data_IF_866717263597
#
_entry.id   IF_866717263597
#
_cell.length_a   1.000
_cell.length_b   1.000
_cell.length_c   1.000
_cell.angle_alpha   90.00
_cell.angle_beta   90.00
_cell.angle_gamma   90.00
#
_symmetry.space_group_name_H-M   'P 1'
#
loop_
_entity.id
_entity.type
_entity.pdbx_description
1 polymer ?
#
# COMPACT_ATOMS: atom_id res chain seq x y z
N UNK A 1 39.31 -9.71 56.97
CA UNK A 1 39.26 -8.88 55.55
C UNK A 1 39.13 -10.23 54.91
N UNK A 2 37.78 -9.98 53.88
CA UNK A 2 37.21 -10.54 52.87
C UNK A 2 35.67 -10.31 53.50
N UNK A 3 35.73 -9.47 52.08
CA UNK A 3 33.97 -9.17 51.96
C UNK A 3 33.17 -10.02 51.09
N UNK A 4 32.10 -10.00 50.91
CA UNK A 4 31.41 -10.98 50.22
C UNK A 4 30.29 -9.54 49.17
N UNK A 5 30.85 -9.99 47.99
CA UNK A 5 30.32 -8.91 46.17
C UNK A 5 29.00 -9.60 46.23
N UNK A 6 28.50 -8.68 46.49
CA UNK A 6 26.59 -8.20 45.96
C UNK A 6 26.83 -8.27 44.32
N UNK A 7 26.12 -9.38 43.51
CA UNK A 7 25.89 -9.23 42.41
C UNK A 7 24.34 -8.97 41.77
N UNK A 8 24.31 -7.29 41.33
CA UNK A 8 22.95 -7.16 41.24
C UNK A 8 22.58 -7.41 39.80
N UNK A 9 21.42 -8.40 39.62
CA UNK A 9 20.93 -8.65 38.88
C UNK A 9 19.64 -7.63 37.88
N UNK A 10 20.25 -6.94 36.83
CA UNK A 10 18.99 -6.45 36.08
C UNK A 10 18.66 -6.88 35.22
N UNK A 11 17.36 -7.18 35.10
CA UNK A 11 16.31 -7.73 34.58
C UNK A 11 15.86 -6.68 33.12
N UNK A 12 15.94 -6.83 31.91
CA UNK A 12 16.05 -5.92 31.01
C UNK A 12 14.40 -6.36 30.61
N UNK A 13 13.05 -5.51 30.67
CA UNK A 13 11.52 -5.86 30.42
C UNK A 13 11.81 -5.40 28.71
N UNK A 14 11.93 -6.51 27.88
CA UNK A 14 11.46 -6.25 26.77
C UNK A 14 10.05 -5.31 26.42
N UNK A 15 9.73 -4.73 25.77
CA UNK A 15 8.73 -4.48 25.53
C UNK A 15 8.12 -4.69 24.22
N UNK A 16 6.91 -5.05 24.17
CA UNK A 16 6.67 -6.07 23.05
C UNK A 16 5.58 -4.97 22.10
N UNK A 17 5.94 -4.83 20.85
CA UNK A 17 5.55 -3.94 19.95
C UNK A 17 5.29 -4.81 18.90
N UNK A 18 4.02 -5.63 18.79
CA UNK A 18 3.57 -5.89 17.17
C UNK A 18 2.68 -5.56 16.89
N UNK A 19 2.42 -4.45 16.25
CA UNK A 19 0.87 -3.89 15.61
C UNK A 19 1.31 -3.33 13.97
N UNK A 20 1.99 -2.56 13.85
CA UNK A 20 2.65 -1.65 12.93
C UNK A 20 3.54 -2.87 12.12
N UNK A 21 3.94 -3.78 12.46
CA UNK A 21 4.94 -4.76 11.79
C UNK A 21 4.30 -5.39 10.30
N UNK A 22 3.12 -5.96 10.76
CA UNK A 22 2.25 -6.80 9.90
C UNK A 22 2.05 -6.56 8.26
N UNK A 23 2.09 -5.15 8.19
CA UNK A 23 1.98 -4.41 7.05
C UNK A 23 2.63 -3.80 5.89
N UNK A 24 3.90 -4.64 6.65
CA UNK A 24 4.79 -4.47 6.05
C UNK A 24 5.61 -5.49 4.75
N UNK A 25 4.79 -6.84 4.94
CA UNK A 25 5.27 -8.21 4.59
C UNK A 25 5.57 -8.48 3.00
N UNK A 26 4.32 -7.71 2.29
CA UNK A 26 3.97 -7.66 0.62
C UNK A 26 5.38 -6.99 -0.38
N UNK A 27 6.25 -5.86 0.46
CA UNK A 27 7.24 -5.92 0.28
C UNK A 27 8.18 -5.55 1.20
N UNK A 28 9.05 -6.24 1.58
CA UNK A 28 9.80 -6.72 2.90
C UNK A 28 10.68 -5.27 3.04
N UNK A 29 10.53 -4.65 3.97
CA UNK A 29 10.86 -3.99 4.89
C UNK A 29 12.75 -3.12 4.43
N UNK A 30 12.27 -2.53 2.90
CA UNK A 30 13.42 -1.69 2.52
C UNK A 30 12.78 -0.61 2.12
N UNK A 31 13.96 0.12 3.35
CA UNK A 31 13.67 1.60 3.33
C UNK A 31 14.78 2.46 2.12
N UNK A 32 13.91 2.84 0.76
CA UNK A 32 14.82 3.35 0.38
C UNK A 32 15.91 4.70 0.30
N UNK A 33 16.88 4.53 -0.13
CA UNK A 33 17.95 5.25 0.19
C UNK A 33 17.97 6.51 -0.27
N UNK A 34 16.78 6.88 -1.23
CA UNK A 34 16.76 7.83 -1.94
C UNK A 34 16.44 8.90 -1.02
N UNK A 35 17.01 10.57 -1.71
CA UNK A 35 16.75 11.46 -0.95
C UNK A 35 15.54 12.42 -2.10
N UNK A 36 14.72 13.13 -1.62
CA UNK A 36 14.30 14.41 -2.42
C UNK A 36 15.00 15.35 -3.22
N UNK A 37 14.56 14.49 -4.96
CA UNK A 37 15.47 15.77 -5.87
C UNK A 37 16.36 14.51 -6.24
N UNK A 38 16.83 13.72 -5.93
CA UNK A 38 17.56 12.44 -6.55
C UNK A 38 16.67 12.47 -7.88
N UNK A 39 17.56 12.55 -8.54
CA UNK A 39 17.34 11.78 -10.18
C UNK A 39 18.16 10.20 -10.34
N UNK A 40 17.27 9.68 -10.90
CA UNK A 40 17.55 8.16 -11.08
C UNK A 40 17.04 8.11 -12.66
N UNK A 41 18.43 7.91 -13.88
CA UNK A 41 18.83 7.79 -15.05
C UNK A 41 18.69 6.16 -15.75
N UNK A 42 19.02 6.10 -16.57
CA UNK A 42 19.04 4.73 -17.05
C UNK A 42 19.93 3.86 -16.38
N UNK A 43 20.81 4.28 -16.14
CA UNK A 43 22.19 3.67 -15.58
C UNK A 43 22.18 3.37 -14.05
N UNK A 44 20.97 3.90 -13.39
CA UNK A 44 20.74 3.67 -12.47
C UNK A 44 19.41 2.83 -12.14
N UNK A 45 18.93 2.46 -12.77
CA UNK A 45 17.56 1.37 -12.98
C UNK A 45 17.74 0.22 -12.02
N UNK A 46 18.73 -0.33 -11.89
CA UNK A 46 18.46 -1.76 -10.76
C UNK A 46 18.12 -1.05 -9.50
N UNK A 47 18.68 -0.06 -9.49
CA UNK A 47 18.30 0.87 -8.02
C UNK A 47 16.67 0.57 -7.48
N UNK A 48 16.14 0.43 -8.02
CA UNK A 48 14.75 0.59 -8.55
C UNK A 48 14.24 -1.03 -8.13
N UNK A 49 14.82 -1.99 -8.63
CA UNK A 49 14.53 -3.70 -8.38
C UNK A 49 13.83 -3.81 -7.66
N UNK A 50 14.50 -3.93 -6.14
CA UNK A 50 13.71 -3.97 -5.05
C UNK A 50 12.66 -3.31 -4.52
N UNK A 51 12.23 -2.56 -5.30
CA UNK A 51 10.71 -1.57 -5.19
C UNK A 51 9.86 -2.01 -6.15
N UNK A 52 9.68 -2.67 -7.14
CA UNK A 52 9.31 -2.98 -8.25
C UNK A 52 8.46 -4.61 -8.29
N UNK A 53 7.34 -4.77 -8.55
CA UNK A 53 7.11 -6.23 -8.68
C UNK A 53 7.88 -7.03 -10.25
N UNK A 54 8.26 -8.55 -9.01
CA UNK A 54 8.82 -8.94 -10.12
C UNK A 54 8.31 -9.16 -11.55
N UNK A 55 7.29 -8.91 -11.73
CA UNK A 55 6.79 -8.77 -13.47
C UNK A 55 7.02 -7.58 -14.31
N UNK A 56 6.79 -6.20 -13.38
CA UNK A 56 7.30 -4.94 -13.76
C UNK A 56 8.49 -5.16 -13.74
N UNK A 57 9.27 -5.89 -13.31
CA UNK A 57 11.08 -5.54 -13.49
C UNK A 57 11.35 -6.39 -14.57
N UNK A 58 10.85 -7.60 -14.97
CA UNK A 58 10.99 -8.31 -15.81
C UNK A 58 10.52 -8.13 -17.18
N UNK A 59 9.27 -6.80 -17.29
CA UNK A 59 9.31 -5.91 -18.59
C UNK A 59 9.33 -4.66 -18.84
N UNK A 60 10.45 -4.44 -17.47
CA UNK A 60 11.08 -3.02 -17.52
C UNK A 60 11.13 -2.45 -18.95
N UNK A 61 12.01 -3.16 -19.97
CA UNK A 61 12.24 -2.08 -20.99
C UNK A 61 11.21 -2.09 -21.52
N UNK A 62 10.13 -2.15 -21.50
CA UNK A 62 8.60 -1.18 -22.03
C UNK A 62 7.90 -0.38 -20.96
N UNK A 63 8.86 -0.32 -19.67
CA UNK A 63 8.50 1.13 -18.92
C UNK A 63 9.75 1.82 -18.83
N UNK A 64 11.10 1.62 -18.91
CA UNK A 64 12.09 2.50 -19.10
C UNK A 64 12.81 2.63 -20.56
N UNK A 65 13.39 3.33 -20.76
CA UNK A 65 14.26 3.81 -22.37
C UNK A 65 15.07 5.37 -21.97
N UNK A 66 16.06 4.96 -22.79
CA UNK A 66 16.93 5.77 -22.72
C UNK A 66 16.99 7.55 -23.00
N UNK A 67 17.72 8.14 -22.28
CA UNK A 67 16.71 9.85 -21.95
C UNK A 67 15.79 9.85 -20.74
N UNK A 68 15.33 8.78 -20.55
CA UNK A 68 14.28 9.05 -19.42
C UNK A 68 14.85 9.46 -18.07
N UNK A 69 14.39 10.20 -16.99
CA UNK A 69 14.98 10.87 -15.76
C UNK A 69 13.29 10.89 -15.24
N UNK A 70 13.54 9.83 -13.59
CA UNK A 70 12.78 9.96 -12.54
C UNK A 70 13.37 10.62 -11.48
N UNK A 71 12.66 12.11 -11.31
CA UNK A 71 13.10 12.37 -9.96
C UNK A 71 12.14 12.38 -8.66
N UNK A 72 12.71 11.81 -7.67
CA UNK A 72 11.83 11.57 -6.31
C UNK A 72 11.57 12.49 -6.12
N UNK A 73 9.83 12.73 -5.92
CA UNK A 73 9.64 13.61 -5.07
C UNK A 73 9.67 13.65 -3.59
N UNK A 74 8.72 14.63 -2.64
CA UNK A 74 8.61 14.50 -0.96
C UNK A 74 8.05 13.81 -0.66
N UNK A 75 7.86 13.02 0.33
CA UNK A 75 7.04 12.38 1.27
C UNK A 75 5.61 12.85 1.46
N UNK A 76 4.51 12.36 0.83
CA UNK A 76 3.20 12.67 0.78
C UNK A 76 2.16 11.55 1.42
N UNK A 77 1.61 12.15 2.96
CA UNK A 77 0.39 11.40 3.11
C UNK A 77 -0.36 10.49 2.34
N UNK A 78 -0.83 9.55 2.07
CA UNK A 78 -1.30 8.39 1.58
C UNK A 78 -2.71 8.12 2.27
N UNK A 79 -2.82 8.18 4.16
CA UNK A 79 -3.58 7.88 5.05
C UNK A 79 -4.87 8.15 4.26
N UNK A 80 -5.95 7.04 4.72
CA UNK A 80 -7.32 7.91 4.78
C UNK A 80 -7.96 8.80 5.24
N UNK A 81 -8.57 9.31 4.80
CA UNK A 81 -9.13 10.85 5.41
C UNK A 81 -9.65 10.45 6.68
N UNK A 82 -9.93 11.42 7.74
CA UNK A 82 -10.10 11.15 8.94
C UNK A 82 -12.41 11.13 9.35
N UNK A 83 -12.30 11.24 8.48
CA UNK A 83 -13.99 10.52 8.51
C UNK A 83 -14.18 9.57 8.09
N UNK A 84 -13.29 8.89 6.79
CA UNK A 84 -13.37 7.50 6.43
C UNK A 84 -12.74 6.58 7.98
N UNK A 85 -12.12 6.71 8.74
CA UNK A 85 -11.49 6.68 9.85
C UNK A 85 -12.66 6.49 10.88
N UNK A 86 -13.05 7.81 11.31
CA UNK A 86 -14.36 7.82 12.02
C UNK A 86 -15.54 7.35 11.90
N UNK A 87 -16.05 6.75 10.48
CA UNK A 87 -16.99 6.17 10.07
C UNK A 87 -16.53 4.87 10.40
N UNK A 88 -15.22 4.24 10.20
CA UNK A 88 -15.31 2.81 10.13
C UNK A 88 -15.34 2.71 11.59
N UNK A 89 -15.25 3.58 12.58
CA UNK A 89 -14.98 2.81 13.88
C UNK A 89 -16.32 3.31 14.77
N UNK A 90 -17.45 4.23 14.12
CA UNK A 90 -18.56 4.32 14.27
C UNK A 90 -19.60 3.26 14.07
N UNK A 91 -19.34 2.87 13.04
CA UNK A 91 -19.73 1.18 12.52
C UNK A 91 -19.13 0.08 12.53
N UNK A 92 -17.97 0.08 13.45
CA UNK A 92 -17.26 -1.03 13.88
C UNK A 92 -18.58 -1.99 14.17
N UNK A 93 -17.75 -3.70 13.53
CA UNK A 93 -19.50 -4.83 13.91
C UNK A 93 -20.33 -4.53 13.71
N UNK A 94 -21.11 -3.74 12.91
CA UNK A 94 -22.62 -3.96 12.63
C UNK A 94 -22.37 -4.61 11.31
N UNK A 95 -21.49 -4.57 10.21
CA UNK A 95 -21.49 -5.01 9.14
C UNK A 95 -21.71 -6.79 9.51
N UNK A 96 -22.02 -7.44 8.16
CA UNK A 96 -22.27 -8.98 8.31
C UNK A 96 -22.53 -9.64 6.95
N UNK A 97 -22.08 -10.69 7.38
CA UNK A 97 -22.19 -11.10 5.58
C UNK A 97 -23.49 -12.15 5.70
N UNK A 98 -24.21 -11.72 4.70
CA UNK A 98 -25.75 -12.93 4.80
C UNK A 98 -25.61 -14.21 3.61
N UNK A 99 -26.71 -14.77 3.79
CA UNK A 99 -26.62 -16.34 3.24
C UNK A 99 -26.12 -15.93 1.55
N UNK A 100 -26.04 -15.11 0.86
CA UNK A 100 -25.62 -15.18 -0.91
C UNK A 100 -24.51 -13.87 -0.86
N UNK A 101 -23.80 -14.34 0.47
CA UNK A 101 -22.40 -13.28 0.03
C UNK A 101 -22.92 -12.35 0.51
N UNK A 102 -24.05 -11.50 0.86
CA UNK A 102 -24.55 -10.08 0.68
C UNK A 102 -23.47 -9.16 1.86
N UNK A 103 -23.28 -7.90 1.73
CA UNK A 103 -23.00 -6.90 2.96
C UNK A 103 -24.25 -6.77 3.60
N UNK A 104 -24.79 -7.25 4.64
CA UNK A 104 -25.59 -6.34 5.25
C UNK A 104 -25.74 -5.47 6.60
N UNK A 105 -26.01 -4.64 6.62
CA UNK A 105 -25.84 -3.57 8.27
C UNK A 105 -24.91 -2.54 7.88
N UNK A 106 -24.19 -2.52 6.69
CA UNK A 106 -23.11 -2.27 6.50
C UNK A 106 -23.50 -0.45 6.51
N UNK A 107 -23.12 0.85 6.86
CA UNK A 107 -23.15 2.15 6.46
C UNK A 107 -22.60 3.05 5.88
N UNK A 108 -21.22 2.87 6.58
CA UNK A 108 -19.94 3.89 5.75
C UNK A 108 -18.52 3.42 6.42
N UNK A 109 -17.38 3.53 6.05
CA UNK A 109 -16.43 3.33 6.38
C UNK A 109 -15.24 1.71 6.05
N UNK A 110 -14.63 1.13 6.73
CA UNK A 110 -14.06 -0.05 6.15
C UNK A 110 -15.11 -1.41 6.84
N UNK A 111 -15.64 -1.90 5.87
CA UNK A 111 -16.47 -2.82 6.76
C UNK A 111 -15.87 -4.02 7.97
N UNK A 112 -15.26 -4.57 7.20
CA UNK A 112 -14.57 -5.23 8.16
C UNK A 112 -13.15 -5.44 8.88
N UNK A 113 -12.86 -4.88 10.03
CA UNK A 113 -11.11 -4.36 10.64
C UNK A 113 -10.16 -5.82 10.24
N UNK A 114 -9.21 -4.95 8.87
CA UNK A 114 -8.46 -6.11 8.45
C UNK A 114 -7.42 -7.15 9.62
N UNK A 115 -7.27 -6.45 11.07
CA UNK A 115 -6.88 -7.43 12.18
C UNK A 115 -7.87 -8.44 12.57
N UNK A 116 -9.26 -8.20 12.61
CA UNK A 116 -10.13 -8.89 12.56
C UNK A 116 -10.69 -10.38 12.43
N UNK A 117 -10.16 -10.17 10.44
CA UNK A 117 -10.36 -11.54 9.59
C UNK A 117 -9.83 -12.72 9.83
N UNK A 118 -10.21 -13.60 11.00
CA UNK A 118 -9.47 -14.90 10.61
C UNK A 118 -9.48 -15.35 9.66
N UNK A 119 -8.33 -15.51 8.94
CA UNK A 119 -7.89 -15.96 7.31
C UNK A 119 -8.25 -17.55 7.32
N UNK A 120 -7.70 -18.18 8.32
CA UNK A 120 -7.64 -19.61 8.60
C UNK A 120 -8.87 -20.43 8.94
N UNK A 121 -9.84 -19.52 10.47
CA UNK A 121 -10.53 -20.27 10.39
C UNK A 121 -12.35 -19.54 10.52
N UNK A 122 -12.07 -18.60 9.61
CA UNK A 122 -13.55 -17.87 9.05
C UNK A 122 -13.41 -18.50 7.89
N UNK A 123 -14.55 -19.02 7.15
CA UNK A 123 -15.37 -19.65 5.92
C UNK A 123 -15.30 -18.70 5.35
N UNK A 124 -16.14 -17.58 5.51
CA UNK A 124 -16.32 -16.01 4.69
C UNK A 124 -14.97 -15.00 4.91
N UNK A 125 -13.96 -15.35 5.64
CA UNK A 125 -12.48 -14.60 5.12
C UNK A 125 -12.77 -13.89 3.96
N UNK A 126 -12.77 -14.27 3.15
CA UNK A 126 -12.47 -14.10 1.56
C UNK A 126 -13.71 -12.96 0.79
N UNK A 127 -14.81 -13.47 1.38
CA UNK A 127 -15.89 -12.65 1.20
C UNK A 127 -15.63 -11.23 1.60
N UNK A 128 -15.08 -11.30 3.71
CA UNK A 128 -15.04 -10.03 4.07
C UNK A 128 -13.98 -9.20 3.44
N UNK A 129 -12.79 -9.88 3.34
CA UNK A 129 -11.99 -9.19 1.91
C UNK A 129 -11.92 -8.47 0.36
N UNK A 130 -13.26 -9.32 -0.25
CA UNK A 130 -13.78 -8.63 -1.47
C UNK A 130 -14.64 -7.28 -0.81
N UNK A 131 -15.55 -7.60 0.59
CA UNK A 131 -16.39 -6.16 0.63
C UNK A 131 -15.61 -5.50 1.28
N UNK A 132 -14.28 -5.75 1.63
CA UNK A 132 -13.11 -4.94 2.26
C UNK A 132 -12.53 -4.07 0.99
N UNK A 133 -12.36 -4.60 -0.05
CA UNK A 133 -11.73 -4.51 -1.14
C UNK A 133 -13.14 -3.43 -1.98
N UNK A 134 -13.76 -3.87 -2.05
CA UNK A 134 -15.00 -2.33 -2.96
C UNK A 134 -15.74 -1.52 -2.03
N UNK A 135 -15.34 -1.42 -0.79
CA UNK A 135 -15.70 -0.56 0.12
C UNK A 135 -14.38 0.18 1.01
N UNK A 136 -12.80 -0.04 0.40
CA UNK A 136 -11.81 0.78 0.99
C UNK A 136 -11.77 1.81 0.64
N UNK A 137 -10.89 2.65 0.93
CA UNK A 137 -10.39 4.43 0.92
C UNK A 137 -9.87 4.34 -0.42
N UNK A 138 -10.14 4.85 -1.18
CA UNK A 138 -9.70 5.00 -2.79
C UNK A 138 -8.82 6.09 -2.60
N UNK A 139 -8.43 6.66 -2.31
CA UNK A 139 -8.23 8.33 -2.16
C UNK A 139 -9.05 9.03 -3.20
N UNK A 140 -7.99 9.74 -4.21
CA UNK A 140 -8.75 10.47 -5.71
C UNK A 140 -9.90 9.76 -6.12
N UNK A 141 -9.76 8.28 -5.77
CA UNK A 141 -10.78 7.10 -6.80
C UNK A 141 -10.76 6.87 -8.22
N UNK A 142 -11.66 5.94 -8.38
CA UNK A 142 -11.30 5.44 -9.96
C UNK A 142 -12.06 6.35 -10.77
N UNK A 143 -12.06 7.74 -10.85
CA UNK A 143 -12.41 8.83 -11.93
C UNK A 143 -11.80 9.74 -12.27
N UNK A 144 -10.95 8.86 -13.22
CA UNK A 144 -9.59 9.82 -13.96
C UNK A 144 -9.81 10.33 -14.84
N UNK A 145 -10.16 11.63 -15.23
CA UNK A 145 -9.66 12.44 -16.70
C UNK A 145 -8.42 11.83 -17.55
N UNK A 146 -8.11 11.18 -18.31
CA UNK A 146 -7.00 10.96 -18.86
C UNK A 146 -6.61 11.28 -20.22
N UNK A 147 -5.65 11.57 -20.87
CA UNK A 147 -5.46 12.46 -22.44
C UNK A 147 -4.13 11.93 -22.54
N UNK A 148 -4.34 10.46 -23.62
CA UNK A 148 -3.00 10.20 -24.19
C UNK A 148 -2.68 10.42 -25.14
N UNK A 149 -1.67 11.45 -25.65
CA UNK A 149 -1.25 11.96 -26.96
C UNK A 149 -0.22 10.70 -27.39
N UNK A 150 -0.43 9.80 -28.25
CA UNK A 150 0.73 9.60 -29.06
C UNK A 150 1.56 9.80 -29.96
N UNK A 151 2.83 10.14 -29.60
CA UNK A 151 3.78 10.46 -30.72
C UNK A 151 4.96 9.49 -31.57
N UNK A 152 4.54 9.32 -32.46
CA UNK A 152 5.61 8.25 -33.48
C UNK A 152 6.32 9.32 -33.73
N UNK A 153 7.67 8.40 -33.89
CA UNK A 153 9.07 9.30 -33.96
C UNK A 153 8.82 9.74 -36.15
N UNK A 154 8.17 10.30 -36.74
CA UNK A 154 8.47 10.49 -37.91
C UNK A 154 7.22 10.31 -38.19
N UNK A 155 6.00 10.05 -38.98
CA UNK A 155 5.23 9.94 -39.82
C UNK A 155 3.56 9.94 -39.53
N UNK A 156 3.55 10.07 -38.46
CA UNK A 156 2.00 10.13 -38.44
C UNK A 156 1.52 11.20 -37.20
N UNK A 157 0.30 11.67 -37.72
CA UNK A 157 -0.42 12.65 -37.07
C UNK A 157 -0.53 12.47 -35.39
N UNK A 158 -0.41 13.24 -34.50
CA UNK A 158 -0.62 12.93 -33.22
C UNK A 158 -2.08 12.39 -32.60
N UNK A 159 -2.49 10.95 -32.33
CA UNK A 159 -3.45 10.41 -32.01
C UNK A 159 -4.10 10.91 -30.40
N UNK A 160 -4.61 11.98 -30.48
CA UNK A 160 -5.51 12.30 -29.62
C UNK A 160 -6.53 11.67 -28.87
N UNK A 161 -6.28 10.56 -27.79
CA UNK A 161 -7.70 9.95 -26.97
C UNK A 161 -7.44 11.20 -25.69
N UNK A 162 -9.03 11.48 -25.19
CA UNK A 162 -9.75 11.92 -23.67
C UNK A 162 -10.52 10.96 -23.60
N UNK A 163 -10.52 10.64 -22.17
CA UNK A 163 -11.25 9.70 -21.81
C UNK A 163 -11.52 9.51 -20.27
N UNK A 164 -12.55 9.26 -19.55
CA UNK A 164 -13.00 9.22 -17.90
C UNK A 164 -13.15 7.77 -17.96
N UNK A 165 -12.84 7.63 -16.73
CA UNK A 165 -12.57 6.55 -15.96
C UNK A 165 -13.95 6.17 -15.05
#
# INVERSE_FOLDING_TARGET
MRAPVTLALFTALLLAAPALAQQAEDAGALVPQFQEGDVITMDQIDKLKPFLPPEFWDNRDFFFYEGMQLEIGPTADYSSAKEYQAATERFRGQPRIGPDNSLENYTAGLPFPRDEIDCKGDPQAGVKWMWNFDNQWDGDGATASFFYSYWDRGEQLPLYYQGSA
#
